data_IF_375698721517
#
_entry.id   IF_375698721517
#
_cell.length_a   1.000
_cell.length_b   1.000
_cell.length_c   1.000
_cell.angle_alpha   90.00
_cell.angle_beta   90.00
_cell.angle_gamma   90.00
#
_symmetry.space_group_name_H-M   'P 1'
#
loop_
_entity.id
_entity.type
_entity.pdbx_description
1 polymer ?
#
# COMPACT_ATOMS: atom_id res chain seq x y z
N UNK A 1 -4.48 -17.98 9.20
CA UNK A 1 -5.62 -19.29 8.32
C UNK A 1 -5.09 -18.73 6.90
N UNK A 2 -4.29 -18.91 5.87
CA UNK A 2 -4.65 -18.16 4.38
C UNK A 2 -5.46 -18.67 3.65
N UNK A 3 -5.69 -18.35 2.50
CA UNK A 3 -6.94 -18.54 1.69
C UNK A 3 -6.18 -19.59 0.37
N UNK A 4 -6.40 -21.17 0.48
CA UNK A 4 -5.53 -21.60 -0.70
C UNK A 4 -5.89 -21.13 -2.01
N UNK A 5 -4.67 -21.29 -2.96
CA UNK A 5 -4.71 -20.62 -4.25
C UNK A 5 -5.52 -21.01 -5.71
N UNK A 6 -6.26 -20.28 -5.90
CA UNK A 6 -7.27 -20.44 -7.14
C UNK A 6 -8.17 -21.31 -6.85
N UNK A 7 -8.76 -21.28 -5.35
CA UNK A 7 -9.75 -21.53 -4.96
C UNK A 7 -11.14 -20.32 -4.83
N UNK A 8 -10.54 -19.32 -4.74
CA UNK A 8 -11.29 -17.96 -4.39
C UNK A 8 -11.39 -17.12 -5.29
N UNK A 9 -12.24 -16.37 -5.81
CA UNK A 9 -11.89 -15.35 -7.14
C UNK A 9 -13.41 -14.21 -5.94
N UNK A 10 -12.99 -13.05 -6.41
CA UNK A 10 -13.99 -11.84 -5.62
C UNK A 10 -14.21 -11.13 -7.04
N UNK A 11 -15.62 -10.47 -6.74
CA UNK A 11 -16.09 -9.56 -7.64
C UNK A 11 -15.29 -8.28 -7.65
N UNK A 12 -15.28 -8.02 -6.18
CA UNK A 12 -14.73 -6.14 -5.46
C UNK A 12 -13.93 -6.65 -4.37
N UNK A 13 -12.56 -5.99 -4.36
CA UNK A 13 -11.79 -5.74 -3.53
C UNK A 13 -11.88 -4.27 -2.78
N UNK A 14 -12.37 -4.03 -1.70
CA UNK A 14 -12.19 -2.73 -1.07
C UNK A 14 -10.76 -2.69 -0.35
N UNK A 15 -9.78 -1.76 -0.75
CA UNK A 15 -8.33 -1.40 0.49
C UNK A 15 -8.73 -0.31 1.19
N UNK A 16 -9.06 -0.13 2.71
CA UNK A 16 -9.30 1.10 3.84
C UNK A 16 -8.04 1.33 4.09
N UNK A 17 -7.62 2.47 4.11
CA UNK A 17 -6.73 2.99 5.56
C UNK A 17 -5.16 3.11 4.23
N UNK A 18 -5.49 2.81 2.56
CA UNK A 18 -4.59 2.29 1.61
C UNK A 18 -3.01 3.38 1.58
N UNK A 19 -3.06 4.62 2.33
CA UNK A 19 -2.01 5.41 2.41
C UNK A 19 -0.89 4.47 3.56
N UNK A 20 -1.44 3.65 4.52
CA UNK A 20 -0.77 2.99 5.17
C UNK A 20 -0.22 1.63 4.90
N UNK A 21 -0.69 1.21 3.41
CA UNK A 21 -0.39 -0.39 3.04
C UNK A 21 0.96 -0.08 2.00
N UNK A 22 1.58 -1.05 2.26
CA UNK A 22 2.78 -1.59 1.51
C UNK A 22 1.86 -2.34 -0.22
N UNK A 23 2.26 -1.96 -1.02
CA UNK A 23 2.01 -2.82 -2.26
C UNK A 23 2.00 -4.07 -2.47
N UNK A 24 3.03 -4.97 -1.71
CA UNK A 24 3.35 -5.86 -1.58
C UNK A 24 2.11 -6.72 -0.44
N UNK A 25 1.98 -6.21 0.41
CA UNK A 25 0.72 -6.66 1.24
C UNK A 25 -0.65 -6.62 0.49
N UNK A 26 -0.66 -5.67 -0.12
CA UNK A 26 -2.39 -5.87 -1.67
C UNK A 26 -2.59 -6.51 -2.51
N UNK A 27 -0.97 -7.12 -3.26
CA UNK A 27 -0.60 -7.81 -4.27
C UNK A 27 -1.47 -8.76 -4.19
N UNK A 28 -1.21 -9.94 -2.85
CA UNK A 28 -2.16 -11.05 -3.09
C UNK A 28 -4.17 -11.25 -3.20
N UNK A 29 -4.40 -10.49 -2.88
CA UNK A 29 -5.73 -9.71 -2.72
C UNK A 29 -6.06 -9.04 -4.03
N UNK A 30 -5.08 -8.19 -4.81
CA UNK A 30 -5.55 -7.60 -5.75
C UNK A 30 -5.69 -8.65 -7.34
N UNK A 31 -4.77 -10.00 -7.18
CA UNK A 31 -4.79 -11.01 -8.06
C UNK A 31 -5.95 -11.80 -8.23
N UNK A 32 -6.51 -11.58 -6.74
CA UNK A 32 -8.05 -12.52 -6.91
C UNK A 32 -9.30 -11.63 -7.05
N UNK A 33 -9.17 -10.36 -7.17
CA UNK A 33 -10.06 -9.66 -7.40
C UNK A 33 -10.43 -9.25 -9.32
N UNK A 34 -11.63 -8.78 -9.38
CA UNK A 34 -11.91 -8.17 -10.78
C UNK A 34 -12.23 -6.82 -10.70
N UNK A 35 -12.70 -6.49 -9.18
CA UNK A 35 -12.52 -5.03 -8.99
C UNK A 35 -12.36 -4.46 -7.90
N UNK A 36 -11.24 -3.26 -7.88
CA UNK A 36 -10.62 -2.61 -6.75
C UNK A 36 -11.39 -1.75 -6.18
N UNK A 37 -11.37 -0.93 -5.15
CA UNK A 37 -11.68 -0.16 -4.32
C UNK A 37 -10.60 0.35 -3.57
N UNK A 38 -9.90 2.09 -3.63
CA UNK A 38 -8.92 2.08 -2.41
C UNK A 38 -9.08 3.17 -2.14
N UNK A 39 -9.24 3.65 -0.83
CA UNK A 39 -10.00 4.24 -0.40
C UNK A 39 -8.27 4.44 0.83
N UNK A 40 -8.15 5.84 1.07
CA UNK A 40 -7.49 6.58 1.97
C UNK A 40 -7.27 7.91 1.75
N UNK A 41 -6.48 8.39 2.67
CA UNK A 41 -5.84 9.88 2.53
C UNK A 41 -4.01 10.42 2.47
N UNK A 42 -3.79 10.71 1.06
CA UNK A 42 -2.46 10.66 0.80
C UNK A 42 -1.84 11.42 1.56
N UNK A 43 -2.59 12.28 2.70
CA UNK A 43 -1.79 13.14 3.87
C UNK A 43 -1.72 12.83 4.85
N UNK A 44 -1.88 11.12 5.60
CA UNK A 44 -1.81 10.44 6.61
C UNK A 44 -0.35 9.95 6.73
N UNK A 45 -0.14 8.99 7.79
CA UNK A 45 0.89 8.60 7.72
C UNK A 45 1.12 7.86 6.69
N UNK A 46 2.51 7.60 6.08
CA UNK A 46 2.73 6.32 4.92
C UNK A 46 2.94 5.42 6.10
N UNK A 47 3.17 3.92 5.11
CA UNK A 47 3.71 2.41 5.70
C UNK A 47 4.74 2.75 6.73
N UNK A 48 5.02 2.56 8.26
CA UNK A 48 5.90 2.65 8.43
C UNK A 48 6.56 1.21 8.62
N UNK A 49 7.96 1.78 8.15
CA UNK A 49 8.89 0.55 8.20
C UNK A 49 9.80 0.49 9.26
N UNK A 50 8.89 0.49 10.30
CA UNK A 50 9.27 -0.07 11.96
C UNK A 50 10.44 -1.09 12.13
N UNK A 51 10.47 -2.15 11.41
CA UNK A 51 11.40 -3.11 11.19
C UNK A 51 12.95 -3.23 10.87
N UNK A 52 12.90 -2.17 9.87
CA UNK A 52 13.97 -2.11 8.38
C UNK A 52 15.24 -1.65 8.63
N UNK A 53 15.02 -0.82 9.99
CA UNK A 53 15.91 0.33 10.44
C UNK A 53 16.96 -0.41 11.56
N UNK A 54 16.25 -1.67 12.44
CA UNK A 54 17.21 -2.50 13.16
C UNK A 54 18.41 -3.51 13.01
N UNK A 55 18.58 -3.39 11.54
CA UNK A 55 19.34 -4.20 10.50
C UNK A 55 20.78 -3.77 10.46
N UNK A 56 20.84 -2.22 10.47
CA UNK A 56 21.72 -1.17 9.92
C UNK A 56 22.51 -0.87 11.23
N UNK A 57 23.55 -0.90 11.96
CA UNK A 57 25.09 -0.70 11.96
C UNK A 57 25.69 -1.55 12.40
N UNK A 58 26.91 -0.51 12.64
CA UNK A 58 27.83 0.23 11.67
C UNK A 58 29.26 -0.16 11.05
N UNK A 59 29.11 -0.07 9.68
CA UNK A 59 30.47 0.36 8.97
C UNK A 59 30.15 0.05 7.45
N UNK A 60 30.00 0.70 6.89
CA UNK A 60 29.89 0.87 5.71
C UNK A 60 29.62 2.47 4.81
N UNK A 61 30.37 3.85 3.85
CA UNK A 61 30.02 4.71 4.13
C UNK A 61 29.60 4.66 2.78
N UNK A 62 28.49 3.70 2.33
CA UNK A 62 27.71 3.57 1.08
C UNK A 62 26.35 4.63 1.11
N UNK A 63 26.78 5.64 0.61
CA UNK A 63 25.93 6.58 0.17
C UNK A 63 24.71 6.14 -0.74
N UNK A 64 24.52 4.95 -0.92
CA UNK A 64 23.54 4.12 -1.93
C UNK A 64 22.80 3.09 -0.49
N UNK A 65 22.26 3.21 0.06
CA UNK A 65 21.75 2.38 0.92
C UNK A 65 20.23 2.68 0.48
N UNK A 66 19.82 2.05 -0.40
CA UNK A 66 18.33 1.81 -1.41
C UNK A 66 17.58 2.77 -0.46
N UNK A 67 16.84 3.78 -1.55
CA UNK A 67 15.85 4.34 -1.38
C UNK A 67 14.40 3.68 -0.71
N UNK A 68 14.48 3.23 0.61
CA UNK A 68 13.10 2.32 0.92
C UNK A 68 12.01 2.92 0.58
N UNK A 69 11.16 2.78 -0.58
CA UNK A 69 10.52 3.49 -1.10
C UNK A 69 9.17 3.22 -0.31
N UNK A 70 8.86 3.45 0.79
CA UNK A 70 7.85 4.27 1.52
C UNK A 70 6.64 5.00 0.88
N UNK A 71 6.82 4.14 -0.39
CA UNK A 71 5.12 4.38 -1.24
C UNK A 71 4.03 3.29 -0.70
N UNK A 72 2.80 3.82 -0.39
CA UNK A 72 1.86 3.89 -0.22
C UNK A 72 1.05 2.61 -1.54
N UNK A 73 0.34 1.58 -1.46
CA UNK A 73 -0.68 1.75 -2.51
C UNK A 73 -1.44 2.26 -2.96
N UNK A 74 -2.31 3.59 -2.29
CA UNK A 74 -2.95 4.78 -2.60
C UNK A 74 -2.02 5.36 -3.64
N UNK A 75 -0.55 5.74 -3.09
CA UNK A 75 0.19 6.50 -4.24
C UNK A 75 0.43 5.99 -5.39
N UNK A 76 0.95 4.59 -5.16
CA UNK A 76 0.53 3.89 -6.74
C UNK A 76 -0.60 3.70 -7.15
N UNK A 77 -1.38 3.72 -6.98
CA UNK A 77 -3.03 3.43 -7.42
C UNK A 77 -2.97 5.18 -8.45
N UNK A 78 -2.97 6.47 -7.46
CA UNK A 78 -3.40 7.47 -7.88
C UNK A 78 -2.15 7.83 -8.72
N UNK A 79 -0.88 7.21 -9.17
CA UNK A 79 0.06 7.37 -10.30
C UNK A 79 -0.73 7.23 -11.30
N UNK A 80 -0.51 5.66 -11.22
CA UNK A 80 -0.93 4.29 -12.42
C UNK A 80 -2.62 4.53 -12.84
N UNK A 81 -3.60 5.00 -12.57
CA UNK A 81 -4.92 5.34 -12.99
C UNK A 81 -5.19 6.97 -12.96
N UNK A 82 -4.67 7.75 -12.47
CA UNK A 82 -5.38 9.14 -12.35
C UNK A 82 -6.45 10.01 -12.14
N UNK A 83 -7.29 9.14 -12.12
CA UNK A 83 -8.52 9.46 -11.12
C UNK A 83 -8.85 9.07 -9.98
N UNK A 84 -9.27 10.15 -9.70
CA UNK A 84 -9.32 9.91 -7.68
C UNK A 84 -10.28 11.09 -7.83
N UNK A 85 -11.23 10.38 -6.64
CA UNK A 85 -12.54 11.16 -5.87
C UNK A 85 -12.62 11.03 -4.95
N UNK A 86 -12.09 12.82 -4.44
CA UNK A 86 -12.08 13.41 -3.17
C UNK A 86 -13.34 13.56 -2.26
N UNK A 87 -13.99 12.91 -1.17
CA UNK A 87 -14.77 13.48 -0.63
C UNK A 87 -14.92 14.81 -0.01
N UNK A 88 -15.55 15.87 -0.04
CA UNK A 88 -15.57 17.13 0.28
C UNK A 88 -16.05 17.72 1.26
N UNK A 89 -16.78 17.04 1.76
CA UNK A 89 -17.66 17.28 3.62
C UNK A 89 -16.75 15.84 4.13
N UNK A 90 -16.34 17.36 5.65
CA UNK A 90 -16.40 16.46 6.87
C UNK A 90 -16.87 16.51 8.41
N UNK A 91 -17.07 15.86 8.75
CA UNK A 91 -18.67 15.88 9.45
C UNK A 91 -17.99 15.79 11.25
N UNK A 92 -16.39 15.70 11.70
CA UNK A 92 -15.56 15.70 12.45
C UNK A 92 -15.19 17.03 12.53
#
# INVERSE_FOLDING_TARGET
KFLPQGRFEFDLLVIDEASQMKPEDALGAMLRARQIVVVGDPKQLPPTSFFERSSDNPATDDEDADEIDDESILERCQKAFGEVRRLKWHYR
#
